data_IF_630730064244
#
_entry.id   IF_630730064244
#
_cell.length_a   1.000
_cell.length_b   1.000
_cell.length_c   1.000
_cell.angle_alpha   90.00
_cell.angle_beta   90.00
_cell.angle_gamma   90.00
#
_symmetry.space_group_name_H-M   'P 1'
#
loop_
_entity.id
_entity.type
_entity.pdbx_description
1 polymer ?
#
# COMPACT_ATOMS: atom_id res chain seq x y z
N UNK A 1 13.30 -16.47 -13.41
CA UNK A 1 13.64 -15.90 -11.77
C UNK A 1 14.68 -17.39 -12.00
N UNK A 2 16.17 -16.82 -11.24
CA UNK A 2 17.17 -17.55 -10.34
C UNK A 2 16.00 -17.47 -9.33
N UNK A 3 16.36 -18.80 -9.03
CA UNK A 3 15.81 -19.24 -7.27
C UNK A 3 16.40 -18.05 -6.26
N UNK A 4 17.56 -17.42 -6.00
CA UNK A 4 18.09 -16.55 -5.46
C UNK A 4 17.24 -15.51 -5.10
N UNK A 5 16.67 -14.87 -6.28
CA UNK A 5 15.80 -13.96 -6.34
C UNK A 5 14.17 -14.30 -5.74
N UNK A 6 14.10 -15.62 -6.07
CA UNK A 6 12.87 -16.10 -5.57
C UNK A 6 13.05 -15.68 -3.67
N UNK A 7 14.30 -17.12 -3.47
CA UNK A 7 13.69 -16.64 -1.62
C UNK A 7 14.38 -15.21 -1.81
N UNK A 8 15.06 -14.27 -2.20
CA UNK A 8 14.80 -13.22 -1.84
C UNK A 8 13.43 -12.08 -1.65
N UNK A 9 12.50 -12.62 -2.74
CA UNK A 9 11.43 -11.83 -2.69
C UNK A 9 10.49 -12.59 -1.34
N UNK A 10 10.44 -13.94 -1.66
CA UNK A 10 9.28 -14.41 -0.28
C UNK A 10 9.63 -14.14 0.99
N UNK A 11 11.43 -13.69 1.51
CA UNK A 11 11.68 -13.15 2.83
C UNK A 11 11.85 -11.86 2.91
N UNK A 12 11.40 -11.03 1.60
CA UNK A 12 11.22 -9.28 1.39
C UNK A 12 9.68 -9.49 1.90
N UNK A 13 8.60 -10.36 0.76
CA UNK A 13 7.01 -10.19 1.37
C UNK A 13 6.67 -10.61 2.95
N UNK A 14 7.80 -11.21 3.60
CA UNK A 14 7.52 -12.09 4.85
C UNK A 14 7.71 -10.62 5.81
N UNK A 15 9.14 -10.00 5.75
CA UNK A 15 9.30 -8.55 5.93
C UNK A 15 8.55 -7.94 6.49
N UNK A 16 7.87 -7.64 5.00
CA UNK A 16 6.89 -6.01 4.33
C UNK A 16 5.44 -6.68 5.16
N UNK A 17 5.04 -8.01 5.48
CA UNK A 17 4.13 -8.04 5.61
C UNK A 17 3.68 -8.14 7.43
N UNK A 18 4.95 -8.28 7.98
CA UNK A 18 5.14 -8.32 9.39
C UNK A 18 4.90 -6.71 10.63
N UNK A 19 5.25 -6.03 9.10
CA UNK A 19 5.71 -4.14 9.66
C UNK A 19 4.43 -3.79 9.70
N UNK A 20 3.50 -3.22 10.95
CA UNK A 20 2.30 -2.77 10.88
C UNK A 20 2.28 -1.42 10.06
N UNK A 21 1.43 -1.11 9.12
CA UNK A 21 1.80 0.09 7.98
C UNK A 21 1.26 1.05 8.83
N UNK A 22 1.84 2.18 8.12
CA UNK A 22 1.65 3.79 8.59
C UNK A 22 -0.22 3.78 8.93
N UNK A 23 -0.97 3.38 7.98
CA UNK A 23 -2.51 3.18 8.01
C UNK A 23 -3.35 2.67 8.91
N UNK A 24 -2.25 1.15 8.98
CA UNK A 24 -3.02 0.84 10.69
C UNK A 24 -2.89 1.85 11.92
N UNK A 25 -1.47 1.70 12.14
CA UNK A 25 -1.11 2.79 13.20
C UNK A 25 -2.02 4.01 13.56
N UNK A 26 -2.16 4.61 12.43
CA UNK A 26 -3.03 6.11 12.49
C UNK A 26 -4.03 5.95 12.55
N UNK A 27 -4.79 4.46 12.16
CA UNK A 27 -6.39 4.25 12.21
C UNK A 27 -6.64 3.42 13.98
N UNK A 28 -5.66 2.94 14.45
CA UNK A 28 -4.95 2.16 15.81
C UNK A 28 -5.43 3.61 16.33
N UNK A 29 -4.57 4.67 16.38
CA UNK A 29 -4.63 5.59 17.22
C UNK A 29 -5.99 6.75 17.04
N UNK A 30 -6.29 6.55 15.98
CA UNK A 30 -7.25 7.58 15.73
C UNK A 30 -8.22 7.05 16.92
N UNK A 31 -8.32 5.89 16.41
CA UNK A 31 -9.74 5.22 17.08
C UNK A 31 -9.79 4.79 18.37
N UNK A 32 -8.45 4.91 19.62
CA UNK A 32 -8.22 5.03 20.51
C UNK A 32 -8.33 6.32 21.20
N UNK A 33 -7.77 7.21 20.45
CA UNK A 33 -7.63 8.59 21.08
C UNK A 33 -9.16 9.62 20.72
N UNK A 34 -9.64 9.29 19.62
CA UNK A 34 -10.49 10.27 19.21
C UNK A 34 -12.09 9.13 18.87
N UNK A 35 -12.10 8.34 19.30
CA UNK A 35 -13.42 7.44 19.22
C UNK A 35 -13.77 7.14 18.05
N UNK A 36 -14.63 6.17 17.60
CA UNK A 36 -15.11 5.69 16.40
C UNK A 36 -15.36 6.35 15.12
N UNK A 37 -16.13 7.10 15.53
CA UNK A 37 -16.32 8.31 14.08
C UNK A 37 -15.69 8.72 13.62
N UNK A 38 -14.47 9.23 14.53
CA UNK A 38 -13.28 9.91 13.84
C UNK A 38 -12.43 8.85 13.22
N UNK A 39 -12.71 7.48 13.65
CA UNK A 39 -11.41 6.63 13.11
C UNK A 39 -11.76 5.88 11.95
N UNK A 40 -13.44 6.56 11.88
CA UNK A 40 -14.14 5.81 10.71
C UNK A 40 -13.47 6.99 9.22
N UNK A 41 -13.44 8.28 9.51
CA UNK A 41 -13.42 9.04 8.54
C UNK A 41 -11.99 8.75 8.26
N UNK A 42 -10.60 8.46 9.53
CA UNK A 42 -9.26 8.02 8.96
C UNK A 42 -9.51 6.85 7.97
N UNK A 43 -10.22 5.73 8.04
CA UNK A 43 -10.03 4.71 7.35
C UNK A 43 -10.75 5.29 6.10
N UNK A 44 -11.33 6.09 5.68
CA UNK A 44 -12.22 6.43 4.13
C UNK A 44 -10.63 6.87 3.99
N UNK A 45 -10.25 8.01 4.34
CA UNK A 45 -9.15 8.61 4.11
C UNK A 45 -8.23 8.06 3.21
N UNK A 46 -7.87 7.06 3.94
CA UNK A 46 -6.51 6.15 3.75
C UNK A 46 -7.25 5.15 2.45
N UNK A 47 -8.37 5.06 2.46
CA UNK A 47 -8.85 4.12 1.61
C UNK A 47 -8.63 4.71 0.29
N UNK A 48 -9.69 6.59 -0.07
CA UNK A 48 -9.72 7.52 -0.76
C UNK A 48 -8.21 7.15 -1.57
N UNK A 49 -7.04 7.71 -1.06
CA UNK A 49 -5.78 7.85 -0.77
C UNK A 49 -4.81 6.87 -1.34
N UNK A 50 -5.02 5.42 -0.81
CA UNK A 50 -4.78 3.83 -1.41
C UNK A 50 -4.79 4.18 -3.01
N UNK A 51 -6.60 4.26 -3.04
CA UNK A 51 -6.99 4.26 -4.89
C UNK A 51 -6.33 5.38 -5.70
N UNK A 52 -6.18 6.72 -5.29
CA UNK A 52 -5.55 7.53 -6.15
C UNK A 52 -4.05 7.36 -6.56
N UNK A 53 -3.34 6.51 -5.35
CA UNK A 53 -2.02 6.26 -5.54
C UNK A 53 -2.01 5.57 -6.31
N UNK A 54 -2.86 4.02 -6.18
CA UNK A 54 -2.61 2.81 -7.33
C UNK A 54 -3.48 3.34 -8.90
N UNK A 55 -3.95 4.76 -8.91
CA UNK A 55 -4.59 4.96 -10.33
C UNK A 55 -3.24 6.13 -11.24
N UNK A 56 -2.46 6.42 -9.82
CA UNK A 56 -1.25 7.60 -10.73
C UNK A 56 -0.13 6.24 -11.01
N UNK A 57 0.09 5.41 -10.02
CA UNK A 57 0.93 4.27 -10.62
C UNK A 57 0.48 3.59 -11.63
N UNK A 58 -0.58 2.94 -12.04
CA UNK A 58 -1.06 2.48 -12.69
C UNK A 58 -1.30 3.15 -13.96
N UNK A 59 -1.07 4.18 -14.16
CA UNK A 59 -1.17 5.33 -14.93
C UNK A 59 0.42 5.41 -15.92
N UNK A 60 1.42 5.67 -14.79
CA UNK A 60 2.35 5.55 -15.06
C UNK A 60 3.29 4.70 -15.70
N UNK A 61 2.95 3.51 -15.08
CA UNK A 61 3.10 2.08 -15.78
C UNK A 61 2.53 1.50 -17.09
N UNK A 62 1.40 2.59 -16.98
CA UNK A 62 0.44 2.08 -18.73
C UNK A 62 1.54 3.55 -20.27
N UNK A 63 2.06 4.04 -19.42
CA UNK A 63 2.50 4.91 -20.65
C UNK A 63 3.58 4.46 -20.49
N UNK A 64 4.58 3.50 -19.94
CA UNK A 64 5.86 2.68 -19.94
C UNK A 64 5.45 1.96 -21.23
N UNK A 65 4.21 1.11 -20.43
CA UNK A 65 3.30 0.13 -21.38
C UNK A 65 3.53 0.40 -22.97
N UNK A 66 2.95 1.76 -23.50
CA UNK A 66 2.25 2.54 -24.52
C UNK A 66 3.41 2.95 -25.28
N UNK A 67 4.50 3.04 -24.33
CA UNK A 67 5.77 3.70 -25.45
C UNK A 67 6.69 2.77 -25.60
N UNK A 68 6.77 1.96 -25.21
CA UNK A 68 8.15 0.72 -25.23
C UNK A 68 7.30 0.25 -26.38
N UNK A 69 8.00 -0.17 -27.89
CA UNK A 69 7.47 -1.21 -28.75
C UNK A 69 8.23 -2.75 -28.20
N UNK A 70 7.44 -3.63 -28.09
CA UNK A 70 7.83 -5.18 -27.63
C UNK A 70 8.75 -5.46 -28.94
#
# INVERSE_FOLDING_TARGET
>A
MSLQVWFAYMLACWVISISPGAGAIASMSSGLNYGFRHGYWNAIGLQIALLIQIMIVAAGVGVLFATTPL
#
